data_IF_384819494093
#
_entry.id   IF_384819494093
#
_cell.length_a   1.000
_cell.length_b   1.000
_cell.length_c   1.000
_cell.angle_alpha   90.00
_cell.angle_beta   90.00
_cell.angle_gamma   90.00
#
_symmetry.space_group_name_H-M   'P 1'
#
loop_
_entity.id
_entity.type
_entity.pdbx_description
1 polymer ?
#
# COMPACT_ATOMS: atom_id res chain seq x y z
N UNK A 1 11.80 14.26 -5.13
CA UNK A 1 10.82 13.54 -4.39
C UNK A 1 11.35 12.99 -2.89
N UNK A 2 11.15 13.18 -1.62
CA UNK A 2 11.76 12.63 -0.14
C UNK A 2 11.39 10.94 -1.02
N UNK A 3 11.80 10.18 -0.80
CA UNK A 3 11.58 8.03 -0.59
C UNK A 3 11.03 8.29 0.63
N UNK A 4 9.82 7.90 0.68
CA UNK A 4 9.03 7.34 2.07
C UNK A 4 9.59 7.07 2.63
N UNK A 5 9.92 7.12 4.03
CA UNK A 5 11.05 5.94 4.50
C UNK A 5 10.49 4.30 5.09
N UNK A 6 10.40 3.34 4.39
CA UNK A 6 9.86 2.00 4.58
C UNK A 6 9.64 1.60 5.54
N UNK A 7 10.07 2.32 6.63
CA UNK A 7 10.56 1.57 7.91
C UNK A 7 9.94 2.75 9.46
N UNK A 8 8.83 3.69 9.04
CA UNK A 8 8.34 4.32 10.72
C UNK A 8 7.19 3.79 10.58
N UNK A 9 6.63 2.16 10.94
CA UNK A 9 5.34 2.61 11.06
C UNK A 9 4.37 2.21 9.92
N UNK A 10 2.67 2.41 10.56
CA UNK A 10 1.93 2.53 9.35
C UNK A 10 1.77 3.90 8.93
N UNK A 11 1.00 4.06 7.82
CA UNK A 11 1.26 5.92 7.15
C UNK A 11 0.32 6.88 7.78
N UNK A 12 0.45 7.44 8.97
CA UNK A 12 -0.34 7.57 9.82
C UNK A 12 -1.23 8.63 8.53
N UNK A 13 -1.19 8.65 7.22
CA UNK A 13 -2.43 9.54 6.90
C UNK A 13 -3.50 8.92 6.11
N UNK A 14 -3.02 7.24 5.94
CA UNK A 14 -3.33 6.39 4.96
C UNK A 14 -4.67 5.78 6.43
N UNK A 15 -3.80 5.22 7.23
CA UNK A 15 -4.11 4.67 8.26
C UNK A 15 -5.07 5.19 8.52
N UNK A 16 -6.04 6.21 8.41
CA UNK A 16 -6.91 7.01 8.95
C UNK A 16 -8.20 6.54 8.52
N UNK A 17 -7.85 5.73 7.42
CA UNK A 17 -8.76 5.36 6.57
C UNK A 17 -9.81 4.26 7.20
N UNK A 18 -11.02 3.69 6.66
CA UNK A 18 -11.65 2.78 7.16
C UNK A 18 -11.22 1.33 6.21
N UNK A 19 -10.87 0.03 7.07
CA UNK A 19 -10.48 -1.13 6.53
C UNK A 19 -10.42 -1.28 5.27
N UNK A 20 -11.49 -1.25 5.02
CA UNK A 20 -12.30 -1.32 3.57
C UNK A 20 -11.76 -0.96 2.58
N UNK A 21 -11.99 0.76 2.72
CA UNK A 21 -11.41 1.85 1.23
C UNK A 21 -9.55 1.46 1.54
N UNK A 22 -8.92 0.51 3.04
CA UNK A 22 -7.75 0.35 2.72
C UNK A 22 -7.57 -1.03 1.49
N UNK A 23 -8.25 -1.93 2.12
CA UNK A 23 -8.40 -3.15 0.79
C UNK A 23 -8.14 -2.45 -0.16
N UNK A 24 -9.49 -1.45 -0.93
CA UNK A 24 -9.39 -1.63 -2.25
C UNK A 24 -8.54 -0.30 -2.63
N UNK A 25 -7.55 0.35 -1.99
CA UNK A 25 -6.54 1.08 -2.05
C UNK A 25 -5.39 0.11 -2.45
N UNK A 26 -5.22 -0.34 -1.86
CA UNK A 26 -3.95 -1.69 -2.04
C UNK A 26 -3.97 -2.29 -2.61
N UNK A 27 -5.22 -3.08 -2.87
CA UNK A 27 -5.81 -3.99 -4.07
C UNK A 27 -5.59 -2.99 -5.53
N UNK A 28 -5.67 -2.21 -5.09
CA UNK A 28 -5.40 -0.86 -6.71
C UNK A 28 -4.12 -1.09 -7.17
N UNK A 29 -3.54 -0.74 -6.18
CA UNK A 29 -1.93 -0.07 -6.31
C UNK A 29 -1.37 -1.05 -6.43
N UNK A 30 -1.72 -3.15 -6.14
CA UNK A 30 -1.11 -3.80 -6.55
C UNK A 30 -1.27 -4.45 -7.71
N UNK A 31 -2.78 -4.30 -8.65
CA UNK A 31 -3.28 -5.10 -9.16
C UNK A 31 -3.36 -4.61 -10.77
N UNK A 32 -3.59 -2.80 -10.33
CA UNK A 32 -3.99 -1.94 -11.96
C UNK A 32 -2.46 -1.64 -12.24
N UNK A 33 -2.12 -2.19 -13.21
CA UNK A 33 -0.71 -1.84 -14.25
C UNK A 33 -1.10 -0.52 -15.44
N UNK A 34 -2.55 -0.58 -15.65
CA UNK A 34 -3.41 0.01 -16.88
C UNK A 34 -3.44 1.09 -16.86
N UNK A 35 -3.68 1.75 -15.46
CA UNK A 35 -4.20 2.53 -15.39
C UNK A 35 -2.72 4.14 -14.84
N UNK A 36 -3.23 5.59 -15.35
CA UNK A 36 -2.05 6.63 -15.24
C UNK A 36 -1.90 6.84 -13.27
N UNK A 37 -0.84 7.28 -12.90
CA UNK A 37 -0.98 7.40 -11.34
C UNK A 37 -2.39 8.80 -11.36
N UNK A 38 -2.47 9.74 -12.46
CA UNK A 38 -3.61 10.39 -12.89
C UNK A 38 -4.36 9.40 -12.27
N UNK A 39 -5.00 8.44 -13.12
CA UNK A 39 -6.49 7.83 -12.97
C UNK A 39 -6.32 7.30 -11.78
N UNK A 40 -5.52 6.61 -11.06
CA UNK A 40 -5.80 5.79 -10.29
C UNK A 40 -5.78 7.29 -8.92
N UNK A 41 -5.59 7.94 -8.95
CA UNK A 41 -5.84 9.37 -8.25
C UNK A 41 -7.15 9.65 -7.82
N UNK A 42 -7.41 10.27 -9.12
CA UNK A 42 -8.85 10.08 -9.43
C UNK A 42 -9.44 9.34 -9.05
N UNK A 43 -9.73 7.87 -9.35
CA UNK A 43 -10.64 7.00 -8.41
C UNK A 43 -10.40 6.87 -7.45
N UNK A 44 -9.44 6.71 -6.63
CA UNK A 44 -9.25 7.05 -5.28
C UNK A 44 -10.13 8.19 -4.47
N UNK A 45 -10.18 9.48 -5.49
CA UNK A 45 -10.97 10.67 -4.48
C UNK A 45 -12.44 10.15 -5.12
N UNK A 46 -12.82 9.77 -5.95
CA UNK A 46 -14.09 9.07 -6.49
C UNK A 46 -14.99 8.60 -5.02
N UNK A 47 -13.48 7.53 -4.53
CA UNK A 47 -14.22 6.19 -2.99
C UNK A 47 -14.52 7.03 -1.85
N UNK A 48 -14.11 8.50 -2.07
CA UNK A 48 -14.16 9.52 -1.03
C UNK A 48 -12.86 10.01 0.00
N UNK A 49 -12.20 9.20 -0.87
CA UNK A 49 -10.31 10.07 -0.32
C UNK A 49 -10.16 11.26 -0.41
N UNK A 50 -9.43 12.11 0.27
CA UNK A 50 -9.55 13.26 0.22
C UNK A 50 -7.79 13.75 -0.95
N UNK A 51 -7.52 14.60 -1.66
CA UNK A 51 -6.66 14.68 -2.67
C UNK A 51 -4.84 14.70 -1.95
N UNK A 52 -5.06 14.80 -0.34
CA UNK A 52 -3.94 14.65 0.41
C UNK A 52 -3.82 13.16 -0.17
N UNK A 53 -4.48 12.11 0.83
CA UNK A 53 -4.60 10.41 0.80
C UNK A 53 -3.98 10.29 -0.34
N UNK A 54 -5.06 10.66 -1.68
CA UNK A 54 -5.20 10.12 -2.76
C UNK A 54 -3.38 10.36 -3.66
N UNK A 55 -2.82 10.94 -3.45
CA UNK A 55 -1.46 11.81 -3.94
C UNK A 55 -0.92 10.86 -3.14
N UNK A 56 -1.08 11.08 -1.48
CA UNK A 56 -0.19 9.55 -0.40
C UNK A 56 -0.19 8.28 -1.02
N UNK A 57 -1.25 8.14 -1.31
CA UNK A 57 -1.56 6.33 -1.72
C UNK A 57 -0.29 6.52 -2.83
N UNK A 58 -0.94 7.33 -4.05
CA UNK A 58 0.25 7.00 -5.39
C UNK A 58 1.37 6.95 -5.17
N UNK A 59 2.27 7.87 -3.87
CA UNK A 59 3.76 7.60 -3.38
C UNK A 59 4.33 5.46 -3.10
N UNK A 60 3.29 4.65 -3.00
CA UNK A 60 3.25 4.00 -2.91
C UNK A 60 3.01 2.85 -4.09
N UNK A 61 2.48 3.28 -5.12
CA UNK A 61 2.22 2.22 -6.25
C UNK A 61 3.56 1.78 -6.98
N UNK A 62 4.99 2.03 -7.11
CA UNK A 62 6.12 1.66 -7.48
C UNK A 62 6.46 0.19 -6.54
N UNK A 63 6.07 0.33 -4.89
CA UNK A 63 6.58 -0.51 -4.20
C UNK A 63 5.41 -1.70 -3.91
N UNK A 64 4.16 -1.58 -4.31
CA UNK A 64 3.11 -2.22 -4.47
C UNK A 64 3.47 -3.02 -5.93
N UNK A 65 3.68 -2.38 -6.99
CA UNK A 65 3.90 -3.57 -8.03
C UNK A 65 5.19 -4.11 -7.95
N UNK A 66 6.23 -3.86 -7.61
CA UNK A 66 7.34 -4.97 -7.58
C UNK A 66 7.07 -5.90 -5.92
N UNK A 67 6.41 -6.14 -5.24
CA UNK A 67 6.56 -6.74 -4.19
C UNK A 67 5.43 -7.14 -3.84
N UNK A 68 5.08 -8.76 -3.41
CA UNK A 68 4.09 -9.16 -2.82
C UNK A 68 4.33 -8.97 -0.83
N UNK A 69 2.69 -8.68 -1.20
CA UNK A 69 2.55 -8.44 0.74
C UNK A 69 1.75 -9.90 1.11
N UNK A 70 1.41 -9.80 2.42
CA UNK A 70 0.69 -10.55 2.47
C UNK A 70 -0.23 -9.75 4.17
N UNK A 71 -1.72 -10.40 3.62
CA UNK A 71 -2.74 -9.33 4.72
C UNK A 71 -2.72 -8.25 5.04
N UNK A 72 -2.52 -8.09 6.23
CA UNK A 72 -2.15 -6.40 6.93
C UNK A 72 -0.68 -6.23 6.96
N UNK A 73 -0.12 -7.08 6.56
CA UNK A 73 1.37 -6.65 6.46
C UNK A 73 1.87 -5.74 5.12
N UNK A 74 1.48 -4.84 5.16
CA UNK A 74 1.57 -3.85 4.00
C UNK A 74 2.58 -2.78 4.05
N UNK A 75 3.13 -1.71 3.28
CA UNK A 75 3.76 -0.83 3.50
C UNK A 75 2.81 0.70 4.65
N UNK A 76 1.60 0.43 4.02
CA UNK A 76 0.50 1.27 4.34
C UNK A 76 -0.19 0.49 6.07
N UNK A 77 -0.35 -0.61 6.19
CA UNK A 77 -0.82 -0.80 7.63
C UNK A 77 0.12 -1.33 8.42
N UNK A 78 1.31 -1.47 7.76
CA UNK A 78 2.50 -2.14 8.78
C UNK A 78 3.73 -1.84 8.51
N UNK A 79 5.09 -1.62 9.35
CA UNK A 79 5.84 -1.74 8.81
C UNK A 79 6.44 -2.82 8.93
N UNK A 80 6.11 -4.13 9.34
CA UNK A 80 6.76 -5.68 9.16
C UNK A 80 7.15 -6.09 7.82
N UNK A 81 8.06 -6.00 7.47
CA UNK A 81 8.19 -7.04 6.09
C UNK A 81 8.58 -8.70 6.85
N UNK A 82 7.77 -9.46 5.88
CA UNK A 82 7.82 -10.64 5.86
C UNK A 82 9.12 -11.70 4.89
N UNK A 83 9.54 -12.70 5.75
CA UNK A 83 10.15 -13.55 4.33
C UNK A 83 9.84 -14.67 4.56
N UNK A 84 9.67 -15.49 3.35
CA UNK A 84 9.42 -16.54 2.90
C UNK A 84 10.60 -17.37 3.09
N UNK A 85 10.78 -18.37 4.77
CA UNK A 85 10.92 -19.46 5.02
C UNK A 85 10.83 -20.91 4.09
N UNK A 86 11.81 -20.96 3.08
CA UNK A 86 11.60 -22.25 2.41
C UNK A 86 11.73 -23.80 3.03
N UNK A 87 12.06 -23.63 4.13
CA UNK A 87 12.06 -24.73 4.75
C UNK A 87 10.88 -25.68 5.54
N UNK A 88 9.81 -24.16 6.19
CA UNK A 88 8.88 -24.32 6.73
C UNK A 88 7.65 -24.35 6.06
N UNK A 89 7.94 -23.85 4.66
CA UNK A 89 6.76 -23.46 3.60
C UNK A 89 6.06 -22.45 4.31
N UNK A 90 6.86 -21.65 5.31
CA UNK A 90 5.74 -20.44 5.92
C UNK A 90 6.53 -18.99 5.82
N UNK A 91 5.59 -17.90 5.53
CA UNK A 91 5.96 -16.49 5.93
C UNK A 91 6.70 -16.24 7.77
N UNK A 92 7.73 -15.58 7.61
CA UNK A 92 8.40 -15.53 9.50
C UNK A 92 8.46 -13.74 8.87
N UNK A 93 8.47 -13.30 10.35
CA UNK A 93 9.39 -11.83 10.30
C UNK A 93 10.25 -11.69 10.17
N UNK A 94 11.10 -10.97 9.21
CA UNK A 94 12.47 -10.75 8.67
C UNK A 94 13.27 -10.30 9.71
#
# INVERSE_FOLDING_TARGET
>A
MKNANPHAGPDELLATLDACILDIVEGTLSNDEGSTDAEIAQYLMDLGLSEAQAKRAICYRALYTLNLWVGDYTPIRSSVALRYNGETGQFEIA
#
